data_IF_746228672472
#
_entry.id   IF_746228672472
#
_cell.length_a   1.000
_cell.length_b   1.000
_cell.length_c   1.000
_cell.angle_alpha   90.00
_cell.angle_beta   90.00
_cell.angle_gamma   90.00
#
_symmetry.space_group_name_H-M   'P 1'
#
loop_
_entity.id
_entity.type
_entity.pdbx_description
1 polymer ?
#
# COMPACT_ATOMS: atom_id res chain seq x y z
N UNK A 1 -13.25 -18.46 18.15
CA UNK A 1 -13.53 -17.13 17.15
C UNK A 1 -12.35 -16.60 17.12
N UNK A 2 -10.99 -16.62 17.34
CA UNK A 2 -10.18 -16.57 16.71
C UNK A 2 -9.24 -16.80 15.80
N UNK A 3 -9.31 -18.46 16.03
CA UNK A 3 -8.79 -18.78 14.56
C UNK A 3 -9.58 -19.26 13.79
N UNK A 4 -10.97 -19.01 13.68
CA UNK A 4 -12.16 -18.52 12.50
C UNK A 4 -11.33 -17.18 11.62
N UNK A 5 -11.45 -16.29 12.56
CA UNK A 5 -11.18 -14.78 12.43
C UNK A 5 -10.25 -14.58 11.46
N UNK A 6 -9.32 -15.52 12.15
CA UNK A 6 -7.41 -15.30 11.09
C UNK A 6 -7.76 -16.00 9.76
N UNK A 7 -8.39 -17.71 9.91
CA UNK A 7 -8.78 -18.24 8.44
C UNK A 7 -9.74 -17.22 7.75
N UNK A 8 -10.46 -16.15 8.39
CA UNK A 8 -11.54 -16.03 7.46
C UNK A 8 -10.91 -14.24 6.81
N UNK A 9 -9.71 -13.74 7.26
CA UNK A 9 -8.78 -12.50 7.03
C UNK A 9 -7.91 -13.10 5.99
N UNK A 10 -7.56 -14.38 6.37
CA UNK A 10 -6.45 -15.07 4.88
C UNK A 10 -7.08 -14.84 3.38
N UNK A 11 -8.68 -15.36 3.82
CA UNK A 11 -9.05 -15.67 2.78
C UNK A 11 -9.49 -14.17 2.15
N UNK A 12 -10.01 -13.14 2.87
CA UNK A 12 -10.39 -11.76 2.47
C UNK A 12 -8.99 -11.28 1.82
N UNK A 13 -7.69 -11.42 2.39
CA UNK A 13 -6.31 -10.80 1.55
C UNK A 13 -6.85 -11.89 0.48
N UNK A 14 -6.56 -12.96 0.28
CA UNK A 14 -6.85 -13.52 -1.29
C UNK A 14 -7.80 -13.01 -2.13
N UNK A 15 -9.62 -12.92 -1.80
CA UNK A 15 -10.27 -12.10 -2.54
C UNK A 15 -9.69 -11.10 -3.07
N UNK A 16 -9.31 -10.10 -2.49
CA UNK A 16 -9.25 -8.46 -2.31
C UNK A 16 -7.69 -8.49 -3.48
N UNK A 17 -6.86 -9.79 -3.21
CA UNK A 17 -5.69 -9.68 -4.62
C UNK A 17 -6.42 -10.19 -5.78
N UNK A 18 -7.27 -11.34 -6.31
CA UNK A 18 -8.20 -11.42 -6.74
C UNK A 18 -8.68 -9.93 -7.99
N UNK A 19 -10.05 -9.27 -6.50
CA UNK A 19 -10.67 -8.83 -7.01
C UNK A 19 -9.65 -7.41 -7.66
N UNK A 20 -8.60 -6.86 -7.38
CA UNK A 20 -7.49 -5.83 -7.69
C UNK A 20 -7.04 -6.51 -9.22
N UNK A 21 -6.32 -7.87 -9.55
CA UNK A 21 -6.20 -8.09 -10.46
C UNK A 21 -6.96 -8.33 -11.40
N UNK A 22 -8.45 -8.43 -11.07
CA UNK A 22 -9.95 -8.83 -12.29
C UNK A 22 -9.93 -6.99 -12.99
N UNK A 23 -9.73 -6.34 -11.37
CA UNK A 23 -9.79 -4.61 -12.21
C UNK A 23 -8.49 -4.17 -13.12
N UNK A 24 -7.82 -4.49 -12.59
CA UNK A 24 -6.54 -4.52 -13.61
C UNK A 24 -6.43 -4.95 -15.07
N UNK A 25 -7.19 -6.22 -15.18
CA UNK A 25 -7.67 -6.94 -16.67
C UNK A 25 -8.56 -5.67 -17.32
N UNK A 26 -9.32 -5.07 -16.35
CA UNK A 26 -10.51 -4.02 -16.91
C UNK A 26 -9.67 -2.73 -17.65
N UNK A 27 -9.00 -2.56 -17.13
CA UNK A 27 -7.59 -1.00 -17.33
C UNK A 27 -7.12 -1.41 -18.20
N UNK A 28 -6.35 -2.73 -18.55
CA UNK A 28 -5.45 -2.98 -19.56
C UNK A 28 -6.30 -2.84 -20.96
N UNK A 29 -7.36 -3.60 -20.75
CA UNK A 29 -8.75 -3.56 -21.74
C UNK A 29 -9.44 -2.15 -22.61
N UNK A 30 -9.41 -1.56 -21.50
CA UNK A 30 -9.89 -0.04 -21.85
C UNK A 30 -8.45 0.69 -22.41
N UNK A 31 -7.40 0.49 -21.78
CA UNK A 31 -6.15 0.96 -22.75
C UNK A 31 -5.70 0.62 -23.89
N UNK A 32 -6.31 -0.81 -24.23
CA UNK A 32 -6.09 -1.31 -25.61
C UNK A 32 -6.92 -0.61 -26.99
N UNK A 33 -8.06 -0.64 -25.67
CA UNK A 33 -9.48 0.50 -26.76
C UNK A 33 -9.17 2.00 -27.45
N UNK A 34 -8.49 2.16 -26.32
CA UNK A 34 -7.43 3.80 -26.87
C UNK A 34 -6.15 3.90 -27.43
N UNK A 35 -5.40 2.73 -28.08
CA UNK A 35 -4.44 2.70 -28.74
C UNK A 35 -3.13 3.05 -27.42
N UNK A 36 -3.45 3.10 -26.51
CA UNK A 36 -2.30 3.15 -25.20
C UNK A 36 -1.65 2.01 -25.08
N UNK A 37 -0.75 1.83 -24.32
CA UNK A 37 -0.07 0.80 -23.99
C UNK A 37 -0.44 0.14 -22.91
N UNK A 38 -0.99 -1.50 -23.49
CA UNK A 38 -1.95 -2.26 -22.10
C UNK A 38 -1.03 -1.76 -20.58
N UNK A 39 -0.06 -2.50 -20.35
CA UNK A 39 0.74 -2.48 -19.60
C UNK A 39 1.06 -1.45 -18.48
N UNK A 40 0.83 0.07 -19.24
CA UNK A 40 1.31 1.12 -18.59
C UNK A 40 0.30 1.97 -17.82
N UNK A 41 -0.09 2.43 -17.07
CA UNK A 41 -0.88 3.19 -15.95
C UNK A 41 -0.36 4.36 -15.10
N UNK A 42 -1.24 5.22 -15.57
CA UNK A 42 -1.22 6.17 -14.44
C UNK A 42 -1.98 6.11 -12.83
N UNK A 43 -1.59 6.14 -11.77
CA UNK A 43 -1.63 6.26 -10.34
C UNK A 43 -1.92 7.73 -9.56
N UNK A 44 -3.05 7.20 -8.70
CA UNK A 44 -2.62 8.20 -7.94
C UNK A 44 -3.10 7.41 -6.16
N UNK A 45 -2.06 7.97 -5.27
CA UNK A 45 -1.73 7.57 -4.08
C UNK A 45 -2.06 8.00 -2.70
N UNK A 46 -3.13 7.67 -2.56
CA UNK A 46 -3.63 8.68 -0.93
C UNK A 46 -3.00 7.40 0.20
N UNK A 47 -3.09 7.69 1.25
CA UNK A 47 -2.25 7.47 2.95
C UNK A 47 -3.11 7.76 3.74
N UNK A 48 -3.13 6.97 4.63
CA UNK A 48 -4.15 7.18 5.94
C UNK A 48 -3.92 6.51 7.05
N UNK A 49 -3.41 7.19 8.24
CA UNK A 49 -2.78 7.37 9.22
C UNK A 49 -4.17 6.96 10.34
N UNK A 50 -4.45 6.24 11.20
CA UNK A 50 -4.96 5.18 12.40
C UNK A 50 -4.62 6.63 13.18
N UNK A 51 -5.42 8.09 13.13
CA UNK A 51 -5.22 8.90 14.03
C UNK A 51 -6.45 9.68 14.58
N UNK A 52 -6.90 10.06 15.34
CA UNK A 52 -7.93 11.00 15.97
C UNK A 52 -8.24 12.04 15.20
N UNK A 53 -6.84 12.61 15.15
CA UNK A 53 -6.29 13.88 14.66
C UNK A 53 -5.72 14.37 13.65
N UNK A 54 -6.05 15.27 12.81
CA UNK A 54 -5.69 15.43 10.99
C UNK A 54 -4.90 16.49 11.27
N UNK A 55 -4.59 17.10 12.35
CA UNK A 55 -3.24 18.56 12.41
C UNK A 55 -1.93 18.10 12.88
N UNK A 56 -1.07 18.32 11.77
CA UNK A 56 0.07 18.55 12.33
C UNK A 56 0.90 19.47 11.74
N UNK A 57 1.78 20.61 12.11
CA UNK A 57 2.06 21.42 11.28
C UNK A 57 3.45 21.38 10.62
N UNK A 58 3.83 19.99 10.49
CA UNK A 58 5.41 19.68 10.04
C UNK A 58 5.87 18.09 10.70
N UNK A 59 4.90 17.12 10.49
CA UNK A 59 4.85 16.08 11.85
C UNK A 59 5.72 15.20 12.43
N UNK A 60 6.71 15.97 13.62
CA UNK A 60 7.20 14.92 14.45
C UNK A 60 5.96 14.54 15.46
N UNK A 61 6.23 13.03 16.18
CA UNK A 61 5.00 12.77 16.98
C UNK A 61 3.59 12.24 16.33
N UNK A 62 3.74 11.46 14.87
CA UNK A 62 2.38 10.66 14.80
C UNK A 62 1.60 9.87 15.87
N UNK A 63 0.55 10.47 16.10
CA UNK A 63 -0.04 9.68 17.37
C UNK A 63 -1.29 8.28 16.15
N UNK A 64 -0.59 7.85 15.57
CA UNK A 64 -1.09 6.18 14.35
C UNK A 64 0.20 5.73 15.11
N UNK A 65 -0.81 4.17 15.11
CA UNK A 65 -0.18 3.02 15.28
C UNK A 65 -0.32 2.29 13.68
N UNK A 66 -0.93 2.67 12.86
CA UNK A 66 -1.44 1.65 11.79
C UNK A 66 -1.70 3.37 10.69
N UNK A 67 -0.82 2.54 9.15
CA UNK A 67 -0.92 3.42 7.73
C UNK A 67 -1.23 2.24 7.29
N UNK A 68 -2.62 2.97 6.46
CA UNK A 68 -3.01 2.05 4.96
C UNK A 68 -2.88 3.28 3.84
N UNK A 69 -2.05 2.67 2.78
CA UNK A 69 -2.29 3.52 1.48
C UNK A 69 -2.79 2.67 0.87
N UNK A 70 -4.09 3.46 -0.71
CA UNK A 70 -4.54 3.04 -1.91
C UNK A 70 -3.64 3.10 -2.92
N UNK A 71 -3.21 2.20 -4.18
CA UNK A 71 -2.86 2.87 -5.40
C UNK A 71 -4.46 2.86 -6.02
N UNK A 72 -4.92 3.88 -6.54
CA UNK A 72 -6.14 4.14 -7.81
C UNK A 72 -5.25 4.71 -8.63
N UNK A 73 -5.97 3.67 -9.92
CA UNK A 73 -5.96 4.08 -11.60
C UNK A 73 -6.55 4.92 -11.58
N UNK A 74 -5.79 5.81 -12.71
CA UNK A 74 -6.62 7.34 -13.15
C UNK A 74 -7.08 6.97 -14.77
N UNK A 75 -7.23 5.96 -15.33
CA UNK A 75 -7.42 5.30 -16.87
C UNK A 75 -8.61 5.57 -17.07
N UNK A 76 -9.55 5.25 -15.85
CA UNK A 76 -10.93 4.80 -16.53
C UNK A 76 -11.68 5.72 -15.57
N UNK A 77 -12.91 6.10 -15.66
CA UNK A 77 -14.12 6.85 -14.89
C UNK A 77 -13.93 6.78 -13.41
N UNK A 78 -14.31 4.97 -13.18
CA UNK A 78 -14.82 4.06 -12.33
C UNK A 78 -13.24 4.26 -11.20
N UNK A 79 -12.17 4.78 -11.27
CA UNK A 79 -11.42 5.23 -10.24
C UNK A 79 -10.91 3.63 -9.53
N UNK A 80 -10.55 2.77 -9.82
CA UNK A 80 -10.51 1.40 -9.38
C UNK A 80 -9.51 1.36 -8.29
N UNK A 81 -9.13 0.85 -7.41
CA UNK A 81 -8.21 0.28 -6.76
C UNK A 81 -7.39 -0.86 -6.90
N UNK A 82 -6.22 -0.58 -7.55
CA UNK A 82 -5.59 -1.05 -8.12
C UNK A 82 -4.28 -1.91 -7.38
N UNK A 83 -4.21 -1.72 -6.21
CA UNK A 83 -2.76 -1.85 -4.71
C UNK A 83 -3.68 -1.59 -3.59
N UNK A 84 -2.76 -2.22 -3.02
CA UNK A 84 -3.00 -1.59 -1.39
C UNK A 84 -1.89 -1.68 -0.47
N UNK A 85 -1.54 -1.03 0.59
CA UNK A 85 -0.25 -1.09 1.42
C UNK A 85 -0.69 -1.38 2.57
N UNK A 86 -0.33 -2.08 4.09
CA UNK A 86 -0.63 -1.43 5.02
C UNK A 86 0.83 -1.48 6.17
N UNK A 87 0.82 -0.63 7.10
CA UNK A 87 1.87 -0.53 8.02
C UNK A 87 1.33 -0.70 9.21
N UNK A 88 1.61 -2.04 10.10
CA UNK A 88 1.33 -1.76 11.53
C UNK A 88 1.99 -1.86 12.78
N UNK A 89 1.84 -0.85 13.83
CA UNK A 89 3.30 -1.16 14.58
C UNK A 89 2.55 -2.21 16.38
N UNK A 90 1.32 -2.85 15.97
CA UNK A 90 0.52 -3.20 16.61
C UNK A 90 1.14 -4.28 17.23
N UNK A 91 1.72 -4.44 18.29
CA UNK A 91 1.91 -6.29 18.39
C UNK A 91 0.56 -6.51 19.36
N UNK A 92 0.28 -7.71 19.33
CA UNK A 92 -0.74 -8.70 20.04
C UNK A 92 -0.77 -8.09 21.57
N UNK A 93 0.34 -8.91 22.05
CA UNK A 93 0.53 -8.98 23.54
C UNK A 93 0.98 -7.87 24.12
N UNK A 94 0.65 -6.63 23.53
CA UNK A 94 1.11 -5.12 24.07
C UNK A 94 2.80 -5.27 24.32
N UNK A 95 3.24 -6.16 24.27
CA UNK A 95 4.60 -6.03 24.63
C UNK A 95 5.59 -4.87 23.47
N UNK A 96 5.33 -4.26 23.12
CA UNK A 96 5.93 -3.16 22.64
C UNK A 96 6.08 -2.34 23.10
N UNK A 97 5.26 -2.23 24.37
CA UNK A 97 5.71 -1.24 25.37
C UNK A 97 6.52 -1.42 26.46
N UNK A 98 6.74 -2.86 26.54
CA UNK A 98 7.17 -3.85 27.54
C UNK A 98 8.81 -3.66 27.29
N UNK A 99 9.24 -4.38 26.27
CA UNK A 99 10.81 -4.56 25.99
C UNK A 99 11.17 -4.56 25.18
N UNK A 100 12.46 -4.25 25.06
CA UNK A 100 13.61 -4.43 23.75
C UNK A 100 13.40 -5.87 22.84
N UNK A 101 13.57 -6.08 21.67
CA UNK A 101 14.21 -7.49 20.90
C UNK A 101 13.88 -8.63 21.63
N UNK A 102 12.06 -8.66 21.42
CA UNK A 102 10.77 -9.61 21.05
C UNK A 102 10.95 -10.19 19.79
N UNK A 103 11.74 -11.26 19.28
CA UNK A 103 11.62 -11.61 17.99
C UNK A 103 10.16 -12.11 17.62
N UNK A 104 10.11 -12.08 16.55
CA UNK A 104 8.48 -11.32 15.40
C UNK A 104 8.14 -12.49 15.36
N UNK A 105 8.14 -14.16 15.55
CA UNK A 105 7.19 -15.02 15.38
C UNK A 105 5.92 -15.60 15.63
N UNK A 106 5.25 -14.54 16.65
CA UNK A 106 3.85 -14.17 16.69
C UNK A 106 3.77 -12.95 16.63
N UNK A 107 4.25 -11.88 16.44
CA UNK A 107 3.59 -10.70 15.89
C UNK A 107 2.95 -9.82 14.94
N UNK A 108 2.16 -9.55 15.09
CA UNK A 108 1.15 -8.82 14.68
C UNK A 108 1.40 -7.90 13.69
N UNK A 109 2.49 -6.61 14.36
CA UNK A 109 3.48 -5.88 14.01
C UNK A 109 3.95 -6.23 12.46
N UNK A 110 4.31 -5.27 11.57
CA UNK A 110 5.11 -5.46 10.34
C UNK A 110 6.58 -4.81 10.06
N UNK A 111 6.00 -3.49 11.35
CA UNK A 111 7.23 -2.65 11.84
C UNK A 111 7.84 -2.52 12.81
N UNK A 112 8.64 -2.23 13.25
CA UNK A 112 8.97 -2.17 15.03
C UNK A 112 8.46 -0.83 15.49
N UNK A 113 8.00 -0.87 16.62
CA UNK A 113 6.99 0.13 17.47
C UNK A 113 7.73 1.57 17.17
N UNK A 114 8.62 1.52 17.03
CA UNK A 114 9.86 3.29 16.75
C UNK A 114 9.88 3.32 15.31
N UNK A 115 9.35 2.52 14.28
CA UNK A 115 9.62 2.82 13.04
C UNK A 115 9.31 4.07 12.45
N UNK A 116 9.06 5.16 12.30
CA UNK A 116 7.74 5.92 11.38
C UNK A 116 7.27 5.32 10.34
N UNK A 117 5.93 5.83 10.10
CA UNK A 117 5.36 5.37 9.32
C UNK A 117 5.43 6.30 7.90
N UNK A 118 6.23 5.29 7.51
CA UNK A 118 6.67 5.69 6.11
C UNK A 118 5.53 5.87 4.63
N UNK A 119 5.25 6.69 4.12
CA UNK A 119 4.64 7.25 2.74
C UNK A 119 5.18 6.53 1.30
N UNK A 120 6.46 6.26 1.70
CA UNK A 120 7.07 5.83 0.85
C UNK A 120 7.46 4.47 1.23
N UNK A 121 7.57 3.43 2.20
CA UNK A 121 7.77 2.43 2.04
C UNK A 121 6.30 1.95 1.80
N UNK A 122 4.97 2.42 1.86
CA UNK A 122 3.63 2.17 1.52
C UNK A 122 4.05 2.06 0.02
N UNK A 123 4.61 3.33 -0.74
CA UNK A 123 4.93 3.53 -1.85
C UNK A 123 4.88 2.22 -2.83
N UNK A 124 6.16 1.82 -2.21
CA UNK A 124 7.40 0.74 -2.47
C UNK A 124 6.69 -0.07 -2.77
N UNK A 125 6.20 -0.83 -1.69
CA UNK A 125 4.92 -1.77 -1.37
C UNK A 125 3.87 -2.36 -2.46
N UNK A 126 2.70 -0.98 -2.95
CA UNK A 126 2.34 -0.96 -3.85
C UNK A 126 2.97 -0.65 -5.71
N UNK A 127 3.77 -0.35 -5.55
CA UNK A 127 4.80 -0.49 -6.53
C UNK A 127 5.00 -2.07 -6.55
N UNK A 128 5.72 -2.87 -5.60
CA UNK A 128 6.07 -4.07 -5.57
C UNK A 128 4.83 -4.91 -6.60
N UNK A 129 4.00 -4.52 -6.22
CA UNK A 129 2.54 -5.68 -6.05
C UNK A 129 2.18 -5.09 -7.84
N UNK A 130 2.31 -4.08 -8.45
CA UNK A 130 1.65 -3.65 -10.15
C UNK A 130 3.25 -4.24 -10.35
N UNK A 131 4.05 -4.20 -10.33
CA UNK A 131 5.17 -4.71 -11.05
C UNK A 131 5.13 -6.38 -11.18
N UNK A 132 4.97 -6.82 -10.15
CA UNK A 132 4.15 -8.49 -10.36
C UNK A 132 2.95 -8.82 -10.95
N UNK A 133 2.47 -7.89 -11.37
CA UNK A 133 1.37 -8.71 -12.26
C UNK A 133 1.59 -7.92 -13.58
N UNK A 134 3.04 -7.36 -13.98
CA UNK A 134 3.44 -6.84 -15.26
C UNK A 134 3.18 -5.28 -15.38
N UNK A 135 2.90 -4.57 -14.46
CA UNK A 135 1.86 -3.36 -14.53
C UNK A 135 3.18 -2.39 -14.67
N UNK A 136 3.54 -1.34 -15.30
CA UNK A 136 4.64 0.05 -15.39
C UNK A 136 3.89 1.16 -15.00
N UNK A 137 3.80 1.79 -13.91
CA UNK A 137 3.22 2.88 -13.87
C UNK A 137 4.14 4.35 -14.34
N UNK A 138 3.64 5.05 -14.96
CA UNK A 138 4.04 5.95 -16.25
C UNK A 138 4.31 7.31 -15.21
N UNK A 139 3.31 7.74 -14.18
CA UNK A 139 2.75 9.08 -13.56
C UNK A 139 2.22 8.08 -12.16
N UNK A 140 2.46 8.65 -10.84
CA UNK A 140 2.09 8.58 -9.67
C UNK A 140 1.68 9.71 -9.00
N UNK A 141 0.58 10.16 -8.84
CA UNK A 141 0.42 11.59 -8.32
C UNK A 141 -0.29 11.09 -6.35
N UNK A 142 0.28 12.49 -5.55
CA UNK A 142 0.16 12.11 -4.23
C UNK A 142 -0.63 13.63 -3.76
N UNK A 143 -0.83 13.53 -2.64
CA UNK A 143 -1.42 15.45 -2.51
C UNK A 143 -0.78 16.29 -1.99
N UNK A 144 0.89 16.21 -2.22
CA UNK A 144 2.10 17.08 -2.39
C UNK A 144 3.07 17.23 -1.45
N UNK A 145 2.94 16.54 0.08
CA UNK A 145 3.55 16.66 0.57
C UNK A 145 4.01 14.82 0.80
N UNK A 146 3.14 14.16 0.12
CA UNK A 146 3.08 12.63 0.12
C UNK A 146 4.57 11.96 -0.64
N UNK A 147 5.14 11.09 0.30
CA UNK A 147 6.31 10.67 -0.74
C UNK A 147 6.23 9.20 -1.42
N UNK A 148 4.52 8.90 -1.46
CA UNK A 148 4.67 7.37 -2.12
C UNK A 148 4.71 7.52 -3.42
N UNK A 149 4.56 8.32 -4.37
CA UNK A 149 5.03 8.47 -5.13
C UNK A 149 6.69 8.16 -5.57
N UNK A 150 7.72 8.62 -4.78
CA UNK A 150 9.14 8.13 -4.90
C UNK A 150 8.81 6.53 -4.67
N UNK A 151 7.90 6.16 -3.70
CA UNK A 151 8.45 4.64 -3.08
C UNK A 151 7.88 3.94 -3.87
N UNK A 152 6.80 4.33 -5.30
CA UNK A 152 6.19 3.13 -6.68
C UNK A 152 7.32 3.62 -6.93
N UNK A 153 8.16 4.51 -7.60
CA UNK A 153 9.17 4.60 -8.43
C UNK A 153 10.41 3.84 -8.47
N UNK A 154 11.05 3.73 -6.94
CA UNK A 154 12.00 2.97 -6.23
C UNK A 154 11.95 1.46 -6.62
N UNK A 155 10.19 1.14 -6.36
CA UNK A 155 10.10 -0.57 -6.91
C UNK A 155 10.30 -0.62 -8.28
N UNK A 156 9.49 0.36 -9.06
CA UNK A 156 9.78 -0.19 -10.67
C UNK A 156 11.28 -0.30 -10.90
N UNK A 157 12.00 0.68 -10.45
CA UNK A 157 13.32 0.89 -11.33
C UNK A 157 14.04 -0.36 -10.62
N UNK A 158 14.12 -0.94 -9.58
CA UNK A 158 14.30 -2.03 -8.80
C UNK A 158 14.32 -3.49 -9.83
N UNK A 159 13.02 -3.48 -10.63
CA UNK A 159 12.80 -4.68 -11.36
C UNK A 159 13.15 -4.72 -12.62
N UNK A 160 12.80 -2.89 -13.54
CA UNK A 160 13.38 -2.54 -14.98
C UNK A 160 14.29 -1.43 -14.76
N UNK A 161 15.21 -1.27 -14.22
CA UNK A 161 16.72 -0.51 -14.24
C UNK A 161 16.40 0.16 -16.26
N UNK A 162 15.54 1.53 -16.45
CA UNK A 162 15.65 2.03 -17.35
C UNK A 162 16.86 2.31 -17.77
#
# INVERSE_FOLDING_TARGET
MQRTSNKMSDKLVELNQHDMADKLEIVKAVNRKRGAPENEINLTVDVRYSSNTITSKKKPGQNANQACAVGIETVTDRKYIVATASLNQMFWTGACNAARDLQFKSCTADIHCAAPLSENDLGKQIGNQLVVQGILVKYATTDGDGRSANGVKDAIQALRPM
#
